data_IF_557911317186
#
_entry.id   IF_557911317186
#
_cell.length_a   1.000
_cell.length_b   1.000
_cell.length_c   1.000
_cell.angle_alpha   90.00
_cell.angle_beta   90.00
_cell.angle_gamma   90.00
#
_symmetry.space_group_name_H-M   'P 1'
#
loop_
_entity.id
_entity.type
_entity.pdbx_description
1 polymer ?
#
# COMPACT_ATOMS: atom_id res chain seq x y z
N UNK A 1 -32.38 -4.29 -24.76
CA UNK A 1 -31.99 -5.28 -23.88
C UNK A 1 -30.64 -6.38 -23.55
N UNK A 2 -30.17 -6.32 -24.79
CA UNK A 2 -28.42 -7.00 -25.08
C UNK A 2 -27.61 -5.51 -24.92
N UNK A 3 -27.95 -4.13 -25.65
CA UNK A 3 -27.28 -3.21 -25.46
C UNK A 3 -26.70 -2.52 -23.98
N UNK A 4 -28.17 -2.79 -22.99
CA UNK A 4 -27.82 -2.12 -22.01
C UNK A 4 -27.30 -3.18 -20.90
N UNK A 5 -27.23 -4.13 -21.22
CA UNK A 5 -26.28 -4.95 -20.64
C UNK A 5 -24.53 -5.49 -20.49
N UNK A 6 -24.63 -4.87 -22.06
CA UNK A 6 -23.21 -4.23 -22.50
C UNK A 6 -22.74 -3.35 -21.57
N UNK A 7 -22.98 -2.06 -21.57
CA UNK A 7 -22.85 -0.78 -21.00
C UNK A 7 -22.83 -1.10 -19.34
N UNK A 8 -23.86 -1.56 -18.68
CA UNK A 8 -23.61 -1.96 -17.21
C UNK A 8 -22.53 -2.95 -16.43
N UNK A 9 -22.27 -3.76 -17.75
CA UNK A 9 -20.84 -4.78 -17.44
C UNK A 9 -19.55 -3.71 -17.42
N UNK A 10 -19.73 -2.99 -18.60
CA UNK A 10 -18.51 -1.38 -19.06
C UNK A 10 -18.31 -0.77 -17.36
N UNK A 11 -19.40 -0.61 -17.49
CA UNK A 11 -19.25 0.13 -16.13
C UNK A 11 -18.99 -0.20 -14.50
N UNK A 12 -19.32 -1.13 -14.48
CA UNK A 12 -18.96 -2.43 -13.82
C UNK A 12 -17.12 -2.99 -13.81
N UNK A 13 -16.68 -2.80 -14.68
CA UNK A 13 -15.49 -2.74 -15.11
C UNK A 13 -14.35 -1.98 -14.86
N UNK A 14 -14.91 -0.78 -14.55
CA UNK A 14 -14.50 0.67 -14.56
C UNK A 14 -14.12 0.77 -13.14
N UNK A 15 -15.14 0.53 -11.97
CA UNK A 15 -15.06 0.49 -10.50
C UNK A 15 -13.85 -0.06 -10.05
N UNK A 16 -13.62 -1.76 -10.61
CA UNK A 16 -12.52 -2.72 -10.16
C UNK A 16 -11.39 -2.01 -10.11
N UNK A 17 -10.93 -1.38 -11.37
CA UNK A 17 -9.99 -0.91 -11.94
C UNK A 17 -9.38 0.11 -10.89
N UNK A 18 -10.41 1.43 -10.33
CA UNK A 18 -9.27 2.09 -9.31
C UNK A 18 -9.89 2.26 -7.98
N UNK A 19 -9.72 0.71 -7.74
CA UNK A 19 -9.13 0.26 -6.38
C UNK A 19 -7.90 -0.84 -6.48
N UNK A 20 -7.77 -0.80 -7.56
CA UNK A 20 -6.47 -2.01 -7.33
C UNK A 20 -5.04 -0.97 -7.59
N UNK A 21 -4.93 0.16 -7.01
CA UNK A 21 -4.48 1.21 -6.72
C UNK A 21 -4.11 1.75 -5.27
N UNK A 22 -4.68 0.94 -4.10
CA UNK A 22 -4.54 1.40 -2.67
C UNK A 22 -3.65 0.34 -1.87
N UNK A 23 -3.37 1.05 -1.05
CA UNK A 23 -1.75 0.15 -0.24
C UNK A 23 -0.50 0.53 -0.12
N UNK A 24 0.18 -0.46 -0.49
CA UNK A 24 1.82 0.28 0.28
C UNK A 24 2.39 -0.22 -1.43
N UNK A 25 2.75 0.70 -1.82
CA UNK A 25 3.60 0.11 -3.52
C UNK A 25 5.41 0.81 -3.51
N UNK A 26 6.13 -0.25 -3.42
CA UNK A 26 7.53 -0.16 -3.48
C UNK A 26 8.15 -0.41 -4.48
N UNK A 27 9.38 0.26 -5.27
CA UNK A 27 10.31 0.02 -6.21
C UNK A 27 11.38 0.26 -5.66
N UNK A 28 12.80 0.13 -6.72
CA UNK A 28 13.54 0.87 -6.75
C UNK A 28 13.66 1.49 -7.68
N UNK A 29 14.39 3.21 -7.40
CA UNK A 29 14.79 4.08 -8.29
C UNK A 29 15.96 4.11 -8.53
N UNK A 30 16.66 3.85 -9.92
CA UNK A 30 18.56 4.19 -10.01
C UNK A 30 18.36 5.44 -10.78
N UNK A 31 19.54 5.95 -9.33
CA UNK A 31 20.12 6.95 -9.45
C UNK A 31 21.41 6.61 -10.21
N UNK A 32 21.81 6.97 -10.87
CA UNK A 32 23.12 6.70 -11.81
C UNK A 32 24.24 5.67 -11.01
N UNK A 33 23.28 4.30 -11.01
CA UNK A 33 23.87 3.50 -10.34
C UNK A 33 24.11 3.09 -8.67
N UNK A 34 23.02 4.07 -8.18
CA UNK A 34 22.56 4.14 -6.80
C UNK A 34 20.94 3.94 -6.87
N UNK A 35 20.75 2.63 -6.53
CA UNK A 35 19.15 2.43 -6.10
C UNK A 35 18.59 2.91 -4.62
N UNK A 36 17.75 3.60 -5.17
CA UNK A 36 17.03 4.24 -3.70
C UNK A 36 16.13 3.22 -3.75
N UNK A 37 15.40 3.21 -2.75
CA UNK A 37 14.03 2.78 -2.03
C UNK A 37 13.03 3.97 -2.49
N UNK A 38 12.14 3.74 -3.00
CA UNK A 38 10.64 4.30 -2.91
C UNK A 38 9.36 3.60 -2.67
N UNK A 39 8.60 3.98 -1.93
CA UNK A 39 7.34 3.50 -1.28
C UNK A 39 6.75 4.84 -1.08
N UNK A 40 5.69 4.43 -1.67
CA UNK A 40 3.95 4.87 -1.62
C UNK A 40 2.85 4.44 -1.07
N UNK A 41 2.46 5.42 0.05
CA UNK A 41 1.58 5.03 1.30
C UNK A 41 -0.02 5.32 0.43
N UNK A 42 -0.77 5.04 -0.58
CA UNK A 42 -1.84 5.44 -1.23
C UNK A 42 -2.91 4.95 -0.76
N UNK A 43 -2.98 4.48 0.68
CA UNK A 43 -4.49 4.58 1.38
C UNK A 43 -4.56 5.92 1.82
N UNK A 44 -5.92 5.43 2.58
CA UNK A 44 -6.52 6.80 3.20
C UNK A 44 -6.32 8.08 2.79
N UNK A 45 -6.34 9.16 3.41
CA UNK A 45 -7.32 10.54 2.78
C UNK A 45 -5.70 11.35 2.98
N UNK A 46 -4.98 11.05 4.00
CA UNK A 46 -3.46 11.66 3.32
C UNK A 46 -2.33 10.41 3.20
N UNK A 47 -1.95 10.54 1.37
CA UNK A 47 -1.30 9.75 1.25
C UNK A 47 0.21 10.14 0.59
N UNK A 48 1.00 9.01 1.41
CA UNK A 48 2.97 9.93 1.60
C UNK A 48 3.76 8.81 0.69
N UNK A 49 4.92 9.68 0.49
CA UNK A 49 5.32 9.09 0.07
C UNK A 49 7.32 8.93 1.28
N UNK A 50 7.80 7.85 0.93
CA UNK A 50 8.81 7.41 2.09
C UNK A 50 9.89 7.18 1.07
N UNK A 51 11.39 7.40 1.06
CA UNK A 51 12.59 7.20 0.74
C UNK A 51 13.54 6.71 1.87
N UNK A 52 13.64 5.50 2.17
CA UNK A 52 14.17 5.41 3.74
C UNK A 52 16.05 5.54 3.60
N UNK A 53 16.07 4.74 2.29
CA UNK A 53 17.40 4.77 1.75
C UNK A 53 18.37 6.55 1.99
N UNK A 54 17.23 7.44 2.18
CA UNK A 54 17.96 9.03 2.17
C UNK A 54 16.94 9.76 3.77
N UNK A 55 16.55 8.74 4.42
CA UNK A 55 15.90 8.69 5.90
C UNK A 55 15.19 9.96 6.00
N UNK A 56 14.66 9.75 4.38
CA UNK A 56 13.58 10.77 3.95
C UNK A 56 11.87 10.16 4.13
N UNK A 57 11.16 10.64 4.93
CA UNK A 57 9.68 9.45 5.76
C UNK A 57 8.20 10.52 5.44
N UNK A 58 7.41 10.32 5.34
CA UNK A 58 6.16 10.49 5.40
C UNK A 58 6.03 12.09 4.55
N UNK A 59 6.62 12.30 3.49
CA UNK A 59 6.26 13.35 2.61
C UNK A 59 5.33 13.20 2.01
N UNK A 60 4.35 14.29 2.05
CA UNK A 60 2.73 14.15 1.22
C UNK A 60 2.80 14.29 -0.16
N UNK A 61 2.22 13.42 -0.69
CA UNK A 61 1.96 13.08 -2.17
C UNK A 61 0.11 13.78 -2.48
N UNK A 62 0.17 13.96 -4.10
CA UNK A 62 -0.64 14.08 -4.45
C UNK A 62 -1.55 13.40 -5.81
N UNK A 63 -2.24 12.60 -5.53
CA UNK A 63 -2.43 11.53 -6.32
C UNK A 63 -3.98 12.09 -7.41
N UNK A 64 -3.77 11.48 -8.32
CA UNK A 64 -4.53 11.21 -9.49
C UNK A 64 -4.42 10.22 -10.26
N UNK A 65 -6.09 9.63 -10.27
CA UNK A 65 -6.20 8.31 -11.18
C UNK A 65 -6.96 8.63 -12.43
N UNK A 66 -6.85 7.66 -13.51
CA UNK A 66 -7.50 7.84 -14.30
C UNK A 66 -8.57 6.18 -14.83
N UNK A 67 -9.52 6.33 -14.99
CA UNK A 67 -10.34 5.46 -15.25
C UNK A 67 -9.75 4.08 -16.55
N UNK A 68 -8.64 4.33 -16.84
CA UNK A 68 -8.15 3.14 -17.74
C UNK A 68 -6.62 2.67 -16.23
N UNK A 69 -6.59 3.18 -15.38
CA UNK A 69 -5.35 2.19 -14.66
C UNK A 69 -4.38 3.37 -14.38
N UNK A 70 -4.28 4.13 -15.06
CA UNK A 70 -3.01 5.66 -15.03
C UNK A 70 -3.24 5.96 -13.84
N UNK A 71 -1.91 6.29 -13.32
CA UNK A 71 -1.87 7.14 -12.26
C UNK A 71 -0.67 8.47 -12.03
N UNK A 72 -1.18 9.05 -11.84
CA UNK A 72 0.07 10.45 -11.30
C UNK A 72 -0.06 10.68 -10.22
N UNK A 73 1.34 10.76 -9.42
CA UNK A 73 1.79 10.83 -8.03
C UNK A 73 2.24 12.21 -8.58
N UNK A 74 2.10 13.12 -7.27
CA UNK A 74 3.09 14.61 -7.50
C UNK A 74 2.86 14.84 -5.90
N UNK A 75 4.51 15.14 -5.69
CA UNK A 75 5.10 15.08 -4.94
C UNK A 75 6.21 16.82 -4.71
N UNK A 76 5.17 17.80 -4.37
CA UNK A 76 5.37 19.14 -4.23
C UNK A 76 6.99 19.65 -3.71
N UNK A 77 6.42 18.53 -2.39
CA UNK A 77 8.09 19.12 -1.34
C UNK A 77 9.12 19.08 -2.05
N UNK A 78 9.25 17.80 -2.90
CA UNK A 78 10.36 17.41 -3.54
C UNK A 78 10.49 18.32 -5.21
N UNK A 79 9.61 18.78 -5.44
CA UNK A 79 9.27 19.26 -7.21
C UNK A 79 9.26 18.38 -7.83
N UNK A 80 8.83 17.09 -7.42
CA UNK A 80 8.79 15.88 -8.12
C UNK A 80 7.58 15.13 -9.12
N UNK A 81 7.60 14.48 -9.82
CA UNK A 81 6.32 13.74 -10.04
C UNK A 81 6.54 12.13 -10.11
N UNK A 82 5.58 11.23 -10.24
CA UNK A 82 5.82 9.66 -10.96
C UNK A 82 3.96 9.70 -11.64
N UNK A 83 4.59 9.02 -13.13
CA UNK A 83 3.36 8.75 -13.71
C UNK A 83 3.49 7.27 -14.09
N UNK A 84 2.28 6.85 -13.84
CA UNK A 84 2.81 5.07 -14.10
C UNK A 84 1.11 4.39 -14.51
N UNK A 85 1.15 3.06 -15.40
CA UNK A 85 0.12 2.79 -15.72
C UNK A 85 0.31 1.37 -15.14
N UNK A 86 -1.10 0.88 -14.53
CA UNK A 86 -1.00 -0.18 -13.83
C UNK A 86 -1.19 -1.63 -15.08
N UNK A 87 -0.27 -2.74 -14.61
CA UNK A 87 -0.11 -3.79 -15.86
C UNK A 87 -1.10 -4.98 -15.06
N UNK A 88 -1.80 -5.15 -14.24
CA UNK A 88 -2.30 -6.55 -13.26
C UNK A 88 -1.84 -6.78 -12.20
N UNK A 89 -0.48 -6.67 -12.02
CA UNK A 89 0.66 -7.11 -11.08
C UNK A 89 1.01 -5.72 -10.54
N UNK A 90 1.96 -5.03 -10.96
CA UNK A 90 2.32 -3.35 -11.05
C UNK A 90 1.98 -2.32 -11.37
N UNK A 91 2.44 -1.37 -11.03
CA UNK A 91 2.80 0.22 -11.17
C UNK A 91 3.75 0.34 -12.35
N UNK A 92 4.21 0.41 -13.96
CA UNK A 92 4.94 0.66 -14.28
C UNK A 92 5.22 2.33 -15.04
N UNK A 93 6.26 2.70 -14.59
CA UNK A 93 6.24 4.42 -14.73
C UNK A 93 7.46 4.85 -14.84
N UNK A 94 7.25 6.18 -14.81
CA UNK A 94 8.43 6.98 -14.89
C UNK A 94 8.23 7.88 -13.62
N UNK A 95 9.52 7.77 -12.93
CA UNK A 95 9.82 9.34 -11.97
C UNK A 95 10.63 10.51 -12.25
N UNK A 96 9.82 11.83 -12.49
CA UNK A 96 10.34 12.96 -12.93
C UNK A 96 11.22 13.64 -11.62
N UNK A 97 12.48 14.67 -11.52
CA UNK A 97 12.64 15.13 -10.94
C UNK A 97 13.77 16.40 -11.33
N UNK A 98 13.77 17.29 -11.35
CA UNK A 98 15.16 18.08 -11.28
C UNK A 98 15.22 17.82 -12.74
N UNK A 99 14.47 17.92 -13.98
CA UNK A 99 14.48 17.76 -15.34
C UNK A 99 15.30 15.91 -15.74
N UNK A 100 15.36 15.34 -14.87
CA UNK A 100 15.74 14.02 -15.02
C UNK A 100 14.28 13.28 -15.38
N UNK A 101 14.28 11.96 -15.95
CA UNK A 101 13.17 11.27 -16.25
C UNK A 101 13.84 9.74 -15.85
N UNK A 102 13.09 9.20 -15.03
CA UNK A 102 13.68 7.93 -14.16
C UNK A 102 12.76 6.40 -14.52
N UNK A 103 13.27 5.53 -15.48
CA UNK A 103 12.23 3.84 -14.76
C UNK A 103 11.62 3.87 -13.26
N UNK A 104 11.12 3.45 -13.19
CA UNK A 104 10.18 3.19 -12.11
C UNK A 104 9.12 2.41 -12.16
N UNK A 105 9.32 0.63 -11.84
CA UNK A 105 8.21 -0.11 -11.36
C UNK A 105 7.97 -0.45 -9.86
N UNK A 106 6.78 -0.27 -9.86
CA UNK A 106 6.41 -0.26 -8.38
C UNK A 106 5.52 -1.92 -8.17
N UNK A 107 5.77 -2.63 -7.47
CA UNK A 107 5.33 -3.50 -6.44
C UNK A 107 4.48 -3.28 -5.69
N UNK A 108 3.22 -4.13 -5.71
CA UNK A 108 2.65 -4.04 -3.91
C UNK A 108 3.33 -4.17 -2.94
N UNK A 109 3.81 -3.71 -1.83
CA UNK A 109 4.67 -4.26 -0.77
C UNK A 109 3.75 -5.33 0.11
N UNK A 110 4.29 -6.60 -0.19
CA UNK A 110 3.74 -7.64 0.97
C UNK A 110 3.99 -7.23 1.94
N UNK A 111 2.38 -7.15 2.99
CA UNK A 111 2.52 -7.28 4.27
C UNK A 111 3.35 -7.84 5.07
N UNK A 112 4.33 -7.36 5.66
CA UNK A 112 5.77 -8.31 6.37
C UNK A 112 4.75 -9.12 7.47
N UNK A 113 4.03 -10.49 7.06
CA UNK A 113 4.27 -11.27 7.86
C UNK A 113 5.07 -10.80 8.99
N UNK A 114 4.78 -10.61 10.71
CA UNK A 114 5.23 -10.25 11.40
C UNK A 114 5.94 -12.02 12.09
N UNK A 115 7.08 -11.79 11.88
CA UNK A 115 7.53 -13.83 12.01
C UNK A 115 7.60 -13.73 13.50
N UNK A 116 7.40 -12.80 14.62
CA UNK A 116 6.92 -12.82 15.61
C UNK A 116 6.11 -13.44 16.11
N UNK A 117 4.35 -13.61 15.25
CA UNK A 117 2.91 -13.67 15.57
C UNK A 117 3.56 -15.28 15.54
N UNK A 118 3.82 -16.15 16.68
CA UNK A 118 3.03 -17.67 16.42
C UNK A 118 2.17 -18.53 15.85
N UNK A 119 2.33 -18.94 14.78
CA UNK A 119 1.37 -19.44 13.90
C UNK A 119 1.39 -20.81 14.51
N UNK A 120 0.01 -21.02 15.26
CA UNK A 120 -0.11 -22.21 15.36
C UNK A 120 -0.63 -23.85 14.79
N UNK A 121 -0.66 -24.96 14.74
CA UNK A 121 -1.40 -25.32 16.10
C UNK A 121 -0.33 -24.88 17.91
N UNK A 122 -1.02 -24.53 18.39
CA UNK A 122 -0.17 -23.79 20.26
C UNK A 122 -0.40 -25.28 21.24
N UNK A 123 0.45 -25.46 21.79
CA UNK A 123 0.76 -26.60 22.71
C UNK A 123 0.11 -26.43 24.08
N UNK A 124 -0.90 -25.27 24.04
CA UNK A 124 -1.42 -24.29 24.83
C UNK A 124 -2.99 -23.92 24.37
N UNK A 125 -3.80 -23.85 25.49
CA UNK A 125 -5.13 -23.26 24.87
C UNK A 125 -5.39 -21.63 25.35
N UNK A 126 -5.92 -21.34 24.71
CA UNK A 126 -6.05 -19.51 24.56
C UNK A 126 -7.56 -19.20 25.09
N UNK A 127 -8.23 -18.60 25.72
CA UNK A 127 -9.10 -17.58 25.80
C UNK A 127 -8.89 -16.04 26.19
N UNK A 128 -9.76 -15.78 25.01
CA UNK A 128 -9.78 -14.14 25.05
C UNK A 128 -10.94 -13.66 26.23
N UNK A 129 -10.43 -12.82 27.24
CA UNK A 129 -10.81 -12.59 28.30
C UNK A 129 -11.17 -11.01 28.74
N UNK A 130 -11.89 -10.53 28.96
CA UNK A 130 -12.03 -8.78 28.91
C UNK A 130 -12.17 -8.85 30.82
N UNK A 131 -11.63 -7.94 31.16
CA UNK A 131 -11.62 -7.69 32.84
C UNK A 131 -11.80 -5.68 32.73
N UNK A 132 -12.25 -5.08 33.70
CA UNK A 132 -12.85 -3.65 34.12
C UNK A 132 -11.54 -2.97 35.23
N UNK A 133 -11.05 -2.33 35.15
CA UNK A 133 -10.45 -1.22 35.87
C UNK A 133 -10.70 0.19 35.82
N UNK A 134 -11.72 0.56 36.84
CA UNK A 134 -12.76 1.54 36.71
C UNK A 134 -13.52 2.19 35.88
N UNK A 135 -13.18 2.99 34.62
CA UNK A 135 -14.22 3.59 33.03
C UNK A 135 -13.30 2.23 32.36
N UNK A 136 -12.54 1.99 32.20
CA UNK A 136 -11.63 1.38 31.13
C UNK A 136 -12.00 0.00 31.46
N UNK A 137 -12.79 -0.82 29.90
CA UNK A 137 -12.69 -2.26 29.45
C UNK A 137 -11.56 -2.34 29.02
N UNK A 138 -10.44 -3.68 29.11
CA UNK A 138 -9.52 -4.21 28.79
C UNK A 138 -9.59 -5.78 28.28
N UNK A 139 -9.01 -5.55 27.30
CA UNK A 139 -9.07 -7.35 26.59
C UNK A 139 -7.39 -7.77 26.39
N UNK A 140 -7.35 -8.84 26.84
CA UNK A 140 -6.51 -9.74 26.97
C UNK A 140 -7.07 -11.10 26.95
N UNK A 141 -5.42 -12.14 26.30
CA UNK A 141 -5.63 -13.42 26.08
C UNK A 141 -5.01 -13.97 26.73
N UNK A 142 -5.75 -14.95 27.66
CA UNK A 142 -5.18 -15.95 28.67
C UNK A 142 -4.39 -16.95 28.08
N UNK A 143 -3.20 -17.43 28.44
CA UNK A 143 -3.00 -18.61 28.02
C UNK A 143 -2.22 -19.57 29.01
N UNK A 144 -3.08 -20.71 28.82
CA UNK A 144 -3.25 -22.29 29.47
C UNK A 144 -2.72 -23.43 29.45
N UNK A 145 -1.20 -23.32 29.94
CA UNK A 145 -0.61 -24.67 29.93
C UNK A 145 -1.56 -25.88 29.86
N UNK A 146 -0.67 -27.32 28.84
CA UNK A 146 -1.87 -28.39 29.02
C UNK A 146 -1.31 -28.82 30.08
N UNK A 147 -2.60 -29.59 31.19
CA UNK A 147 -2.33 -29.80 31.86
C UNK A 147 -2.94 -29.08 33.87
N UNK A 148 -3.21 -27.94 33.20
CA UNK A 148 -3.94 -27.11 34.41
C UNK A 148 -4.90 -27.34 34.77
#
# INVERSE_FOLDING_TARGET
>A
MKKIFAAVVLLLSTVFLMNAQTGNWSGKLDVRGTPLTIVFHLDGDEPTMDSPDQAALGIPVQIERTAIGGITIKIPALAASYEGLWTGKQIVGTFKQAGFSLPLALAPEAKLKRPQNPVGPFPYAEEEVTFTNGEANLAGTLVLPEGY
#
